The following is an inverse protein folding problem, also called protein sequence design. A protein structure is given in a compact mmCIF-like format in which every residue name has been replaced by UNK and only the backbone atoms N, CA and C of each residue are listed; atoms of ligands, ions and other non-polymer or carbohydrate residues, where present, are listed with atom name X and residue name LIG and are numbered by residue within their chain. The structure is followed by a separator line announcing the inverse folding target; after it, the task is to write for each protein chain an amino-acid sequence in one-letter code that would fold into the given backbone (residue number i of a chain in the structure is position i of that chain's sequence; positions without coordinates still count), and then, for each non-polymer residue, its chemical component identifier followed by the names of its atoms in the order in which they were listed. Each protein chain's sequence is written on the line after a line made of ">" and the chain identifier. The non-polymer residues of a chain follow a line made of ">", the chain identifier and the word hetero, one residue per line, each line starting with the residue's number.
data_IF_323163947733
#
_entry.id   IF_323163947733
#
_cell.length_a   1.000
_cell.length_b   1.000
_cell.length_c   1.000
_cell.angle_alpha   90.00
_cell.angle_beta   90.00
_cell.angle_gamma   90.00
#
_symmetry.space_group_name_H-M   'P 1'
#
loop_
_entity.id
_entity.type
_entity.pdbx_description
1 polymer ?
#
# COMPACT_ATOMS: atom_id res chain seq x y z
N UNK A 1 7.64 2.88 14.39
CA UNK A 1 8.15 3.27 13.38
C UNK A 1 6.67 3.75 12.64
N UNK A 2 6.78 5.21 12.07
CA UNK A 2 5.60 5.91 12.07
C UNK A 2 4.46 5.41 10.97
N UNK A 3 3.35 5.86 11.65
CA UNK A 3 2.15 5.46 11.06
C UNK A 3 2.06 5.78 9.47
N UNK A 4 1.49 5.02 8.30
CA UNK A 4 1.76 5.74 7.21
C UNK A 4 -0.21 5.93 6.84
N UNK A 5 -0.57 6.47 6.61
CA UNK A 5 -2.14 6.98 6.35
C UNK A 5 -2.17 7.30 5.39
N UNK A 6 -2.77 6.43 4.26
CA UNK A 6 -3.41 6.34 3.20
C UNK A 6 -4.74 7.15 3.44
N UNK A 7 -5.20 8.26 2.28
CA UNK A 7 -6.64 9.04 2.19
C UNK A 7 -6.69 8.78 0.47
N UNK A 8 -5.77 8.53 -0.20
CA UNK A 8 -5.77 8.36 -1.90
C UNK A 8 -4.98 7.20 -2.27
N UNK A 9 -5.32 6.39 -3.17
CA UNK A 9 -4.75 5.39 -4.23
C UNK A 9 -3.53 5.98 -4.20
N UNK A 10 -3.27 6.99 -4.62
CA UNK A 10 -1.79 7.47 -5.03
C UNK A 10 -0.83 7.56 -3.81
N UNK A 11 -1.62 7.79 -2.50
CA UNK A 11 -0.54 7.59 -1.26
C UNK A 11 -0.55 5.90 -0.90
N UNK A 12 -1.83 4.96 -0.97
CA UNK A 12 -1.51 4.20 -1.07
C UNK A 12 -0.89 3.00 -1.73
N UNK A 13 -0.45 3.32 -3.35
CA UNK A 13 0.37 3.04 -3.94
C UNK A 13 1.67 3.35 -3.64
N UNK A 14 2.26 4.68 -3.09
CA UNK A 14 3.01 5.00 -2.44
C UNK A 14 4.37 4.42 -1.51
N UNK A 15 3.30 4.25 -0.64
CA UNK A 15 3.58 3.27 0.60
C UNK A 15 3.82 1.61 0.59
N UNK A 16 3.01 1.50 -0.28
CA UNK A 16 3.35 -0.27 -1.03
C UNK A 16 4.56 -0.18 -1.66
N UNK A 17 4.84 1.18 -2.59
CA UNK A 17 6.48 1.14 -3.33
C UNK A 17 7.31 1.39 -1.81
N UNK A 18 7.27 1.76 -1.31
CA UNK A 18 8.32 2.22 -0.04
C UNK A 18 8.35 0.87 0.76
N UNK A 19 7.03 -0.22 0.88
CA UNK A 19 7.34 -1.50 1.35
C UNK A 19 8.13 -2.23 0.76
N UNK A 20 7.70 -2.47 -0.57
CA UNK A 20 8.79 -3.21 -1.03
C UNK A 20 9.86 -2.68 -0.98
N UNK A 21 10.44 -1.85 -1.39
CA UNK A 21 11.42 -1.25 -1.82
C UNK A 21 12.71 -1.60 0.12
N UNK A 22 11.88 -1.25 0.65
CA UNK A 22 12.23 -1.46 2.40
C UNK A 22 12.62 -3.41 2.42
N UNK A 23 11.66 -4.05 1.42
CA UNK A 23 12.01 -5.29 1.32
C UNK A 23 13.56 -5.82 0.66
N UNK A 24 13.93 -4.75 -0.03
CA UNK A 24 14.47 -5.06 -1.56
C UNK A 24 14.64 -5.88 -2.33
N UNK A 25 12.92 -5.87 -3.06
CA UNK A 25 12.27 -6.45 -3.81
C UNK A 25 12.10 -5.42 -5.04
N UNK A 26 12.67 -6.04 -6.20
CA UNK A 26 12.30 -5.29 -7.52
C UNK A 26 10.33 -5.36 -8.01
N UNK A 27 9.70 -4.52 -8.60
CA UNK A 27 8.64 -4.75 -9.22
C UNK A 27 8.66 -6.17 -9.73
N UNK A 28 9.11 -6.63 -10.83
CA UNK A 28 9.61 -7.54 -10.84
C UNK A 28 9.50 -8.98 -10.21
N UNK A 29 10.57 -8.78 -8.95
CA UNK A 29 10.41 -9.93 -8.21
C UNK A 29 9.39 -9.98 -7.04
N UNK A 30 8.23 -9.10 -6.86
CA UNK A 30 7.42 -8.85 -5.94
C UNK A 30 6.29 -9.43 -6.76
N UNK A 31 5.98 -9.06 -7.87
CA UNK A 31 5.24 -10.10 -9.69
C UNK A 31 5.04 -11.48 -9.25
N UNK A 32 6.79 -11.97 -9.52
CA UNK A 32 6.93 -13.12 -9.36
C UNK A 32 6.24 -13.76 -8.02
N UNK A 33 6.52 -13.52 -7.07
CA UNK A 33 5.55 -13.49 -5.42
C UNK A 33 4.19 -14.12 -5.58
N UNK A 34 3.94 -13.07 -6.41
CA UNK A 34 2.31 -13.02 -6.17
C UNK A 34 1.93 -13.51 -7.77
N UNK A 35 2.66 -13.70 -8.63
CA UNK A 35 2.10 -14.48 -10.25
C UNK A 35 1.42 -13.12 -10.89
N UNK A 36 1.82 -12.18 -10.44
CA UNK A 36 1.90 -11.29 -11.42
C UNK A 36 2.60 -10.24 -12.35
N UNK A 37 2.24 -9.91 -13.99
CA UNK A 37 3.06 -9.25 -14.04
C UNK A 37 3.62 -8.03 -13.55
N UNK A 38 5.02 -7.36 -13.82
CA UNK A 38 5.82 -6.60 -13.46
C UNK A 38 5.01 -4.95 -13.48
N UNK A 39 4.07 -5.01 -14.78
CA UNK A 39 3.23 -4.08 -15.10
C UNK A 39 2.13 -3.63 -14.44
N UNK A 40 1.30 -4.80 -13.93
CA UNK A 40 0.10 -4.50 -12.91
C UNK A 40 0.74 -3.87 -11.51
N UNK A 41 2.17 -4.44 -10.86
CA UNK A 41 2.99 -4.16 -9.78
C UNK A 41 3.06 -2.09 -9.80
N UNK A 42 3.23 -1.88 -11.25
CA UNK A 42 3.86 -0.54 -11.50
C UNK A 42 2.59 0.41 -11.19
N UNK A 43 1.52 -0.11 -11.83
CA UNK A 43 0.06 0.42 -12.03
C UNK A 43 -0.42 1.00 -10.78
N UNK A 44 -0.37 -0.22 -9.85
CA UNK A 44 -0.93 -0.35 -8.44
C UNK A 44 0.00 0.85 -7.47
N UNK A 45 1.64 0.60 -7.87
CA UNK A 45 2.14 1.80 -7.03
C UNK A 45 2.02 3.23 -7.91
N UNK A 46 1.45 3.36 -8.24
CA UNK A 46 1.27 4.77 -9.43
C UNK A 46 -0.01 4.75 -8.61
N UNK A 47 -1.20 3.84 -8.01
CA UNK A 47 -2.62 4.54 -7.54
C UNK A 47 -3.01 4.61 -8.57
N UNK A 48 -2.80 3.75 -9.95
CA UNK A 48 -3.76 4.02 -10.83
C UNK A 48 -5.37 3.08 -10.52
N UNK A 49 -6.10 3.62 -11.65
CA UNK A 49 -7.44 2.93 -11.05
C UNK A 49 -7.49 1.45 -12.18
N UNK A 50 -8.84 1.19 -11.30
CA UNK A 50 -9.02 -0.36 -11.77
C UNK A 50 -8.43 -1.39 -11.72
N UNK A 51 -7.40 -1.34 -10.70
CA UNK A 51 -6.72 -2.31 -9.73
C UNK A 51 -7.86 -3.15 -8.54
N UNK A 52 -8.00 -4.59 -9.00
CA UNK A 52 -8.90 -5.34 -8.33
C UNK A 52 -8.28 -5.50 -7.02
N UNK A 53 -9.23 -5.23 -5.96
CA UNK A 53 -9.31 -5.77 -4.70
C UNK A 53 -8.33 -6.91 -4.17
N UNK A 54 -8.49 -8.01 -4.74
CA UNK A 54 -7.93 -9.22 -4.81
C UNK A 54 -6.47 -9.07 -4.92
N UNK A 55 -6.01 -8.29 -5.62
CA UNK A 55 -4.34 -7.56 -5.94
C UNK A 55 -4.03 -7.25 -5.25
N UNK A 56 -4.50 -6.48 -4.39
CA UNK A 56 -4.21 -5.19 -3.83
C UNK A 56 -3.94 -6.08 -2.47
N UNK A 57 -4.97 -6.96 -2.42
CA UNK A 57 -4.62 -7.93 -1.11
C UNK A 57 -3.48 -8.77 -1.03
N UNK A 58 -3.23 -9.86 -2.16
CA UNK A 58 -2.41 -10.34 -2.61
C UNK A 58 -0.93 -9.97 -2.28
N UNK A 59 -0.51 -8.42 -3.02
CA UNK A 59 0.40 -7.88 -2.49
C UNK A 59 0.63 -7.48 -1.09
N UNK A 60 -0.61 -6.76 -0.71
CA UNK A 60 -0.32 -6.71 1.04
C UNK A 60 0.01 -7.89 1.78
N UNK A 61 0.06 -8.95 1.76
CA UNK A 61 -0.08 -10.56 1.86
C UNK A 61 1.40 -10.67 1.95
N UNK A 62 2.23 -10.67 0.46
CA UNK A 62 3.42 -10.88 -0.21
C UNK A 62 4.80 -9.64 0.79
N UNK A 63 4.05 -8.43 0.98
CA UNK A 63 4.70 -7.82 1.45
C UNK A 63 4.33 -7.25 3.08
N UNK A 64 3.83 -8.77 3.81
CA UNK A 64 3.59 -9.18 5.24
C UNK A 64 3.23 -7.63 5.83
N UNK A 65 2.46 -6.85 4.96
CA UNK A 65 0.93 -5.85 5.27
C UNK A 65 0.11 -6.33 5.71
N UNK A 66 -0.79 -5.67 6.57
CA UNK A 66 -1.94 -5.92 7.11
C UNK A 66 -3.02 -4.23 6.68
N UNK A 67 -4.09 -4.36 5.80
CA UNK A 67 -4.76 -3.34 5.76
C UNK A 67 -6.08 -2.62 6.74
N UNK A 68 -5.59 -1.90 7.81
CA UNK A 68 -6.35 -1.57 9.02
C UNK A 68 -7.73 -0.65 7.98
N UNK A 69 -8.91 -0.85 8.76
CA UNK A 69 -10.11 -0.14 8.36
C UNK A 69 -10.02 0.66 9.68
N UNK A 70 -10.36 1.66 9.88
CA UNK A 70 -10.65 2.66 11.34
C UNK A 70 -11.58 3.63 11.22
N UNK A 71 -12.32 4.45 11.80
CA UNK A 71 -12.70 5.73 11.53
C UNK A 71 -11.35 6.54 11.40
N UNK A 72 -11.74 7.71 10.64
CA UNK A 72 -10.87 9.02 9.59
C UNK A 72 -10.30 10.16 11.26
N UNK A 73 -9.13 9.62 11.17
CA UNK A 73 -8.64 10.45 12.41
C UNK A 73 -8.36 12.21 11.83
N UNK A 74 -9.71 13.02 12.12
CA UNK A 74 -10.19 14.52 12.13
C UNK A 74 -8.60 15.50 12.77
N UNK A 75 -8.59 15.95 12.46
CA UNK A 75 -7.28 17.18 12.58
C UNK A 75 -7.64 17.54 14.25
N UNK A 76 -8.63 17.41 14.81
CA UNK A 76 -9.32 17.61 15.89
C UNK A 76 -9.09 17.02 16.91
N UNK A 77 -8.82 15.79 17.12
CA UNK A 77 -8.09 14.38 17.90
C UNK A 77 -6.53 15.59 18.46
N UNK A 78 -5.88 16.21 18.44
CA UNK A 78 -4.88 16.65 18.51
C UNK A 78 -5.08 17.71 19.63
N UNK A 79 -6.26 18.44 19.77
CA UNK A 79 -6.51 19.68 20.38
C UNK A 79 -7.28 18.87 21.11
N UNK A 80 -7.76 18.06 21.74
CA UNK A 80 -8.14 17.43 23.40
C UNK A 80 -7.63 16.78 23.75
N UNK A 81 -6.23 17.02 23.68
CA UNK A 81 -5.04 16.43 24.47
C UNK A 81 -4.15 17.23 25.47
N UNK A 82 -5.09 18.16 25.52
CA UNK A 82 -4.03 19.24 26.69
C UNK A 82 -5.65 19.83 27.50
#
# INVERSE_FOLDING_TARGET
>A
MAEHIARTEQQLGAIIRRQRRSAGLSQSALGELVHLRQATISRLEKGEPAIQLKTLMEILAALQLELVVRPRSTSDQIINLF
#
